data_IF_631718816389
#
_entry.id   IF_631718816389
#
_cell.length_a   1.000
_cell.length_b   1.000
_cell.length_c   1.000
_cell.angle_alpha   90.00
_cell.angle_beta   90.00
_cell.angle_gamma   90.00
#
_symmetry.space_group_name_H-M   'P 1'
#
loop_
_entity.id
_entity.type
_entity.pdbx_description
1 polymer ?
#
# COMPACT_ATOMS: atom_id res chain seq x y z
N UNK A 1 48.02 -0.49 39.41
CA UNK A 1 47.06 -1.66 39.80
C UNK A 1 46.25 -1.60 39.19
N UNK A 2 46.49 -2.02 37.43
CA UNK A 2 46.38 -2.05 36.20
C UNK A 2 44.85 -2.76 35.91
N UNK A 3 43.83 -2.41 35.62
CA UNK A 3 42.75 -3.17 35.95
C UNK A 3 42.50 -3.42 33.85
N UNK A 4 43.11 -4.83 34.04
CA UNK A 4 43.29 -5.37 32.72
C UNK A 4 42.14 -5.61 32.19
N UNK A 5 42.21 -5.54 30.99
CA UNK A 5 41.32 -6.44 29.82
C UNK A 5 40.15 -7.28 30.04
N UNK A 6 39.02 -6.07 30.15
CA UNK A 6 37.54 -6.87 29.31
C UNK A 6 38.05 -6.84 27.86
N UNK A 7 38.29 -7.54 27.42
CA UNK A 7 38.26 -8.10 25.64
C UNK A 7 36.91 -8.21 25.70
N UNK A 8 36.33 -7.12 24.95
CA UNK A 8 34.79 -7.13 23.79
C UNK A 8 35.12 -8.03 22.99
N UNK A 9 34.55 -9.46 23.44
CA UNK A 9 34.24 -9.94 21.97
C UNK A 9 34.38 -9.67 21.34
N UNK A 10 34.35 -9.79 20.49
CA UNK A 10 34.66 -9.12 18.71
C UNK A 10 33.20 -9.86 18.32
N UNK A 11 32.04 -8.61 18.45
CA UNK A 11 31.15 -8.50 17.78
C UNK A 11 31.44 -9.49 16.02
N UNK A 12 30.55 -10.13 15.82
CA UNK A 12 31.06 -10.97 14.63
C UNK A 12 30.78 -9.93 13.31
N UNK A 13 31.36 -9.40 12.68
CA UNK A 13 31.61 -8.62 11.98
C UNK A 13 31.39 -9.18 10.68
N UNK A 14 30.68 -9.94 10.83
CA UNK A 14 30.40 -10.38 8.99
C UNK A 14 28.98 -11.25 8.87
N UNK A 15 28.18 -10.48 8.48
CA UNK A 15 26.87 -10.90 8.12
C UNK A 15 26.88 -12.28 7.28
N UNK A 16 26.66 -13.78 8.66
CA UNK A 16 26.85 -14.98 7.48
C UNK A 16 26.01 -14.81 6.21
N UNK A 17 26.51 -15.14 5.19
CA UNK A 17 25.93 -14.84 3.63
C UNK A 17 25.18 -16.06 3.54
N UNK A 18 23.78 -16.10 3.33
CA UNK A 18 23.04 -16.59 2.82
C UNK A 18 22.32 -17.83 3.53
N UNK A 19 21.08 -17.35 4.06
CA UNK A 19 19.54 -18.04 3.71
C UNK A 19 18.41 -17.87 3.25
N UNK A 20 17.43 -18.00 2.30
CA UNK A 20 16.71 -17.13 1.85
C UNK A 20 15.38 -17.50 3.64
N UNK A 21 15.77 -18.53 4.10
CA UNK A 21 15.03 -18.16 5.40
C UNK A 21 15.32 -17.72 6.64
N UNK A 22 17.21 -16.79 6.77
CA UNK A 22 17.62 -15.77 7.72
C UNK A 22 16.55 -14.05 7.31
N UNK A 23 16.39 -13.98 5.96
CA UNK A 23 15.71 -12.87 5.24
C UNK A 23 14.29 -12.97 5.21
N UNK A 24 14.14 -14.03 5.74
CA UNK A 24 12.44 -14.51 5.83
C UNK A 24 12.39 -14.03 7.52
N UNK A 25 12.92 -14.86 8.14
CA UNK A 25 12.67 -14.51 9.78
C UNK A 25 13.06 -13.41 10.31
N UNK A 26 13.82 -12.61 9.80
CA UNK A 26 14.40 -11.31 10.05
C UNK A 26 13.26 -10.38 9.63
N UNK A 27 12.73 -10.01 8.75
CA UNK A 27 11.41 -9.78 8.18
C UNK A 27 10.44 -9.84 9.01
N UNK A 28 9.88 -11.31 9.15
CA UNK A 28 9.09 -11.32 10.08
C UNK A 28 8.58 -10.89 11.50
N UNK A 29 10.13 -11.21 12.56
CA UNK A 29 10.64 -10.51 13.44
C UNK A 29 10.12 -9.18 13.41
N UNK A 30 10.89 -8.18 12.12
CA UNK A 30 10.29 -6.53 12.58
C UNK A 30 8.45 -6.39 12.12
N UNK A 31 8.12 -7.31 11.27
CA UNK A 31 6.86 -7.16 11.04
C UNK A 31 6.33 -7.66 12.64
N UNK A 32 6.80 -8.63 13.00
CA UNK A 32 6.17 -8.61 14.35
C UNK A 32 6.06 -7.70 15.63
N UNK A 33 7.36 -7.06 15.52
CA UNK A 33 6.77 -5.67 16.35
C UNK A 33 6.25 -4.66 16.04
N UNK A 34 5.81 -3.94 14.70
CA UNK A 34 5.17 -3.42 13.79
C UNK A 34 3.35 -4.50 14.23
N UNK A 35 3.11 -4.99 13.96
CA UNK A 35 2.06 -5.88 13.98
C UNK A 35 1.37 -6.10 15.30
N UNK A 36 2.52 -5.83 16.62
CA UNK A 36 2.33 -5.94 17.85
C UNK A 36 1.47 -4.56 18.26
N UNK A 37 2.06 -3.44 17.93
CA UNK A 37 1.61 -2.18 17.95
C UNK A 37 0.12 -1.51 17.18
N UNK A 38 0.00 -2.41 15.90
CA UNK A 38 -1.09 -1.97 15.23
C UNK A 38 -2.23 -2.89 15.34
N UNK A 39 -1.90 -4.22 16.36
CA UNK A 39 -3.10 -5.06 16.52
C UNK A 39 -4.24 -4.28 18.03
N UNK A 40 -3.80 -2.99 18.48
CA UNK A 40 -4.41 -2.52 19.58
C UNK A 40 -5.18 -1.26 18.58
N UNK A 41 -4.80 -0.64 17.98
CA UNK A 41 -5.47 0.32 16.90
C UNK A 41 -5.89 -0.62 16.07
N UNK A 42 -6.46 -1.80 15.12
CA UNK A 42 -7.27 -2.42 14.42
C UNK A 42 -8.48 -1.33 14.34
N UNK A 43 -9.04 -0.97 15.00
CA UNK A 43 -10.23 -0.78 15.28
C UNK A 43 -10.67 0.95 14.38
N UNK A 44 -9.27 1.68 15.23
CA UNK A 44 -8.84 2.89 14.91
C UNK A 44 -8.78 2.96 13.34
N UNK A 45 -7.79 2.00 12.94
CA UNK A 45 -7.27 2.00 11.49
C UNK A 45 -8.03 1.86 10.92
N UNK A 46 -8.86 0.62 10.86
CA UNK A 46 -9.95 0.71 9.92
C UNK A 46 -11.13 1.62 9.67
N UNK A 47 -11.34 2.60 10.70
CA UNK A 47 -12.48 2.87 10.80
C UNK A 47 -11.69 5.02 10.02
N UNK A 48 -11.08 5.10 10.44
CA UNK A 48 -10.13 6.15 10.26
C UNK A 48 -10.01 6.26 8.62
N UNK A 49 -9.58 4.85 7.91
CA UNK A 49 -9.12 4.95 6.30
C UNK A 49 -10.41 4.58 5.33
N UNK A 50 -12.04 4.51 6.44
CA UNK A 50 -13.05 4.25 5.88
C UNK A 50 -13.63 5.46 5.28
N UNK A 51 -13.67 6.45 5.94
CA UNK A 51 -14.33 8.28 5.82
C UNK A 51 -14.14 8.42 4.52
N UNK A 52 -12.94 8.92 3.68
CA UNK A 52 -12.69 9.34 2.52
C UNK A 52 -13.54 8.29 1.31
N UNK A 53 -13.20 7.19 1.65
CA UNK A 53 -14.29 5.81 0.54
C UNK A 53 -15.76 6.19 1.00
N UNK A 54 -16.16 6.19 1.46
CA UNK A 54 -17.28 6.72 2.45
C UNK A 54 -17.76 7.51 1.64
N UNK A 55 -16.93 8.84 2.05
CA UNK A 55 -17.70 9.93 1.14
C UNK A 55 -17.57 9.80 -0.21
N UNK A 56 -17.29 9.59 -0.92
CA UNK A 56 -16.94 9.35 -2.45
C UNK A 56 -17.88 8.53 -2.70
N UNK A 57 -18.10 7.51 -2.19
CA UNK A 57 -19.48 6.27 -2.07
C UNK A 57 -20.61 6.94 -2.02
N UNK A 58 -20.69 7.48 -1.26
CA UNK A 58 -21.82 8.84 -1.22
C UNK A 58 -22.12 9.82 -1.76
N UNK A 59 -21.23 10.70 -2.54
CA UNK A 59 -20.93 11.41 -3.48
C UNK A 59 -21.22 11.43 -4.62
N UNK A 60 -20.18 10.29 -5.67
CA UNK A 60 -20.37 9.88 -6.58
C UNK A 60 -21.17 8.46 -6.72
N UNK A 61 -21.21 7.79 -6.02
CA UNK A 61 -22.06 6.71 -6.02
C UNK A 61 -24.24 7.19 -5.65
N UNK A 62 -24.45 7.73 -4.89
CA UNK A 62 -25.66 8.06 -5.01
C UNK A 62 -25.72 9.55 -5.18
N UNK A 63 -25.02 10.56 -5.33
CA UNK A 63 -25.30 11.80 -5.51
C UNK A 63 -25.14 11.58 -6.98
N UNK A 64 -24.46 11.24 -7.87
CA UNK A 64 -24.11 11.14 -9.19
C UNK A 64 -24.69 10.26 -9.97
N UNK A 65 -24.74 8.57 -9.22
CA UNK A 65 -25.24 7.75 -10.09
C UNK A 65 -26.35 7.26 -10.72
N UNK A 66 -27.39 8.19 -10.12
CA UNK A 66 -28.72 8.50 -10.87
C UNK A 66 -28.77 8.85 -12.09
N UNK A 67 -28.16 10.17 -12.42
CA UNK A 67 -27.59 11.28 -13.39
C UNK A 67 -26.46 10.35 -14.21
N UNK A 68 -25.57 9.64 -13.72
CA UNK A 68 -24.91 8.91 -14.93
C UNK A 68 -25.36 7.55 -15.20
N UNK A 69 -25.86 7.22 -14.52
CA UNK A 69 -26.48 6.10 -15.07
C UNK A 69 -27.58 6.00 -16.22
N UNK A 70 -28.63 6.98 -15.59
CA UNK A 70 -29.70 7.82 -17.28
C UNK A 70 -28.33 8.34 -18.26
N UNK A 71 -27.40 8.87 -18.06
CA UNK A 71 -26.84 9.49 -19.28
C UNK A 71 -25.90 8.97 -20.00
N UNK A 72 -25.23 7.82 -19.36
CA UNK A 72 -24.32 7.20 -19.83
C UNK A 72 -24.63 5.31 -19.39
N UNK A 73 -24.08 4.43 -20.14
CA UNK A 73 -23.93 3.22 -19.60
C UNK A 73 -22.77 3.07 -19.14
N UNK A 74 -22.54 2.09 -18.15
CA UNK A 74 -21.15 2.14 -17.08
C UNK A 74 -20.37 0.84 -18.04
N UNK A 75 -18.87 1.38 -18.14
CA UNK A 75 -18.18 0.88 -19.24
C UNK A 75 -18.13 -1.15 -17.97
N UNK A 76 -18.39 -0.79 -17.04
CA UNK A 76 -18.71 -2.44 -16.26
C UNK A 76 -19.27 -2.56 -14.73
N UNK A 77 -20.59 -3.48 -15.05
CA UNK A 77 -21.20 -3.36 -13.76
C UNK A 77 -22.93 -2.68 -14.14
N UNK A 78 -23.70 -3.19 -13.69
CA UNK A 78 -24.66 -2.70 -13.49
C UNK A 78 -25.64 -1.09 -13.52
N UNK A 79 -24.57 -0.37 -12.50
CA UNK A 79 -25.14 0.77 -12.13
C UNK A 79 -23.31 1.40 -12.15
N UNK A 80 -23.42 2.64 -12.03
CA UNK A 80 -21.88 3.77 -12.00
C UNK A 80 -21.35 2.94 -10.12
N UNK A 81 -22.46 2.96 -9.50
CA UNK A 81 -21.89 2.57 -8.15
C UNK A 81 -21.22 1.11 -8.49
N UNK A 82 -21.57 -0.08 -8.77
CA UNK A 82 -21.05 -1.09 -9.14
C UNK A 82 -19.26 -0.47 -9.72
N UNK A 83 -19.24 0.36 -10.77
CA UNK A 83 -18.31 0.81 -11.40
C UNK A 83 -17.09 1.07 -10.44
N UNK A 84 -17.89 2.21 -9.44
CA UNK A 84 -16.96 2.58 -8.54
C UNK A 84 -16.18 1.92 -7.41
N UNK A 85 -16.73 0.76 -6.96
CA UNK A 85 -16.67 0.18 -6.19
C UNK A 85 -15.35 -0.51 -5.60
N UNK A 86 -14.92 -0.90 -6.97
CA UNK A 86 -13.34 -1.76 -6.74
C UNK A 86 -12.30 -0.58 -6.58
N UNK A 87 -12.54 0.54 -7.19
CA UNK A 87 -11.85 1.49 -7.34
C UNK A 87 -11.96 2.02 -6.25
N UNK A 88 -12.75 2.59 -5.54
CA UNK A 88 -12.07 2.49 -3.86
C UNK A 88 -11.32 2.13 -3.34
N UNK A 89 -11.91 0.43 -3.07
CA UNK A 89 -11.16 -0.18 -3.07
C UNK A 89 -9.60 -0.24 -2.81
N UNK A 90 -9.44 -0.10 -3.76
CA UNK A 90 -7.95 0.32 -4.90
C UNK A 90 -7.49 1.64 -4.36
N UNK A 91 -8.29 2.61 -3.86
CA UNK A 91 -8.01 3.82 -3.41
C UNK A 91 -7.32 3.95 -1.87
N UNK A 92 -8.47 3.42 -1.13
CA UNK A 92 -8.16 2.84 -0.56
C UNK A 92 -7.02 2.16 0.48
N UNK A 93 -7.00 1.06 -0.18
CA UNK A 93 -5.59 0.35 0.03
C UNK A 93 -4.42 1.30 -0.27
N UNK A 94 -4.31 1.65 -1.57
CA UNK A 94 -3.19 2.58 -1.75
C UNK A 94 -2.67 3.49 -0.07
N UNK A 95 -3.99 4.23 0.17
CA UNK A 95 -3.81 5.39 1.22
C UNK A 95 -3.62 5.20 2.32
N UNK A 96 -3.70 3.60 3.13
CA UNK A 96 -3.40 3.33 3.81
C UNK A 96 -2.21 2.73 4.24
N UNK A 97 -1.60 1.84 3.08
CA UNK A 97 -0.81 1.39 2.66
C UNK A 97 0.66 2.35 2.66
N UNK A 98 0.64 3.52 2.21
CA UNK A 98 1.47 4.94 1.82
C UNK A 98 1.51 5.30 3.37
N UNK A 99 0.21 6.13 3.54
CA UNK A 99 0.55 7.25 4.44
C UNK A 99 0.61 6.46 6.09
N UNK A 100 -0.14 5.39 6.06
CA UNK A 100 0.38 4.75 7.36
C UNK A 100 1.73 4.11 7.39
N UNK A 101 2.13 3.60 6.66
CA UNK A 101 3.58 2.90 6.53
C UNK A 101 4.73 4.25 6.70
N UNK A 102 4.95 5.70 5.97
CA UNK A 102 5.32 7.12 6.28
C UNK A 102 5.14 7.12 7.80
N UNK A 103 3.93 7.65 8.00
CA UNK A 103 3.73 8.19 9.38
C UNK A 103 4.02 7.21 10.46
N UNK A 104 4.13 5.38 10.31
CA UNK A 104 4.62 4.51 11.11
C UNK A 104 6.59 4.73 11.36
N UNK A 105 6.92 5.01 10.30
CA UNK A 105 8.79 4.98 10.33
C UNK A 105 8.51 6.52 11.11
N UNK A 106 7.92 7.31 10.31
CA UNK A 106 8.68 8.58 10.86
C UNK A 106 7.81 8.96 12.24
N UNK A 107 7.29 8.13 13.13
CA UNK A 107 6.98 8.46 14.32
C UNK A 107 8.23 7.22 14.95
N UNK A 108 8.49 5.98 14.63
CA UNK A 108 9.34 5.26 15.48
C UNK A 108 11.22 5.93 15.38
N UNK A 109 11.34 6.82 13.91
CA UNK A 109 12.21 7.72 13.87
C UNK A 109 12.10 9.04 14.96
N UNK A 110 10.92 9.76 14.82
CA UNK A 110 11.00 11.36 15.75
C UNK A 110 10.42 10.88 17.05
N UNK A 111 9.93 9.80 17.24
CA UNK A 111 9.56 9.74 18.43
C UNK A 111 10.53 8.55 19.76
N UNK A 112 10.39 7.47 19.44
CA UNK A 112 10.63 6.25 19.50
C UNK A 112 12.07 6.17 19.69
N UNK A 113 12.75 6.69 18.74
CA UNK A 113 14.35 6.34 18.29
C UNK A 113 14.53 4.69 18.16
N UNK A 114 13.24 3.77 18.37
CA UNK A 114 13.67 2.35 17.90
C UNK A 114 14.03 2.05 16.45
N UNK A 115 13.83 2.92 15.54
CA UNK A 115 14.59 3.01 14.30
C UNK A 115 15.76 3.04 14.13
N UNK A 116 16.50 4.09 14.93
CA UNK A 116 18.04 3.95 15.35
C UNK A 116 18.63 2.56 15.61
N UNK A 117 18.07 2.09 16.27
CA UNK A 117 18.33 0.81 17.26
C UNK A 117 18.53 -0.14 16.23
N UNK A 118 17.64 -0.22 15.68
CA UNK A 118 16.95 -1.28 14.32
C UNK A 118 18.10 -1.08 13.35
N UNK A 119 18.65 0.33 12.79
CA UNK A 119 20.07 0.53 12.46
C UNK A 119 20.99 -0.43 12.42
N UNK A 120 21.40 -0.07 14.35
CA UNK A 120 22.30 -1.33 14.62
C UNK A 120 22.38 -2.61 14.91
N UNK A 121 21.00 -3.36 14.39
CA UNK A 121 21.21 -4.81 14.08
C UNK A 121 21.33 -5.42 13.36
N UNK A 122 22.54 -6.09 13.12
CA UNK A 122 22.99 -7.10 11.97
C UNK A 122 22.37 -7.37 11.31
N UNK A 123 21.44 -6.93 10.69
CA UNK A 123 20.14 -7.25 9.51
C UNK A 123 20.27 -6.92 8.49
N UNK A 124 20.32 -7.91 6.88
CA UNK A 124 20.14 -7.48 5.78
C UNK A 124 18.53 -6.05 5.73
N UNK A 125 19.90 -4.95 4.64
CA UNK A 125 19.12 -4.00 4.37
C UNK A 125 17.61 -4.28 4.20
N UNK A 126 17.01 -5.10 3.05
CA UNK A 126 16.29 -6.15 2.68
C UNK A 126 15.14 -6.46 3.34
N UNK A 127 16.14 -7.25 4.28
CA UNK A 127 14.76 -7.80 5.56
C UNK A 127 14.12 -6.52 6.31
N UNK A 128 15.04 -5.59 6.39
CA UNK A 128 14.13 -4.32 7.46
C UNK A 128 13.46 -3.86 5.95
N UNK A 129 13.30 -3.51 4.91
CA UNK A 129 12.38 -3.30 3.93
C UNK A 129 11.11 -3.97 4.23
N UNK A 130 11.42 -5.47 3.90
CA UNK A 130 10.08 -6.47 4.11
C UNK A 130 9.64 -6.25 5.37
N UNK A 131 9.87 -6.69 6.12
CA UNK A 131 9.35 -6.14 7.79
C UNK A 131 8.46 -5.18 7.64
N UNK A 132 8.89 -3.73 6.90
CA UNK A 132 8.30 -2.78 6.91
C UNK A 132 7.64 -2.73 6.17
N UNK A 133 7.29 -2.96 4.94
CA UNK A 133 6.70 -3.13 4.04
C UNK A 133 4.79 -3.84 4.07
N UNK A 134 5.13 -4.67 5.15
CA UNK A 134 4.45 -5.87 5.52
C UNK A 134 4.00 -5.45 6.44
N UNK A 135 4.05 -4.51 7.31
CA UNK A 135 3.14 -3.84 8.15
C UNK A 135 2.08 -3.08 7.49
N UNK A 136 2.81 -2.29 6.61
CA UNK A 136 2.01 -1.15 5.32
C UNK A 136 0.66 -2.00 4.80
N UNK A 137 1.52 -3.56 4.13
CA UNK A 137 0.61 -3.96 3.55
C UNK A 137 -0.46 -4.45 4.25
N UNK A 138 -0.06 -4.55 5.54
CA UNK A 138 -1.48 -5.34 6.07
C UNK A 138 -2.49 -3.97 6.51
N UNK A 139 -1.80 -3.37 7.23
CA UNK A 139 -2.73 -1.47 7.23
C UNK A 139 -3.16 -1.48 6.16
N UNK A 140 -2.95 -1.40 4.61
CA UNK A 140 -3.82 -1.63 3.94
C UNK A 140 -4.82 -2.37 3.30
N UNK A 141 -4.58 -3.58 3.95
CA UNK A 141 -5.71 -4.52 3.78
C UNK A 141 -6.76 -4.51 4.41
N UNK A 142 -6.45 -4.44 5.92
CA UNK A 142 -7.67 -3.99 6.96
C UNK A 142 -7.90 -2.90 6.58
N UNK A 143 -7.93 -1.92 6.21
CA UNK A 143 -9.01 -0.91 5.67
C UNK A 143 -9.76 -1.09 4.37
N UNK A 144 -9.05 -1.66 3.22
CA UNK A 144 -9.77 -1.90 1.99
C UNK A 144 -10.83 -3.06 2.56
N UNK A 145 -10.46 -4.15 3.04
CA UNK A 145 -10.96 -4.90 3.43
C UNK A 145 -12.27 -4.67 4.26
N UNK A 146 -12.53 -3.25 5.27
CA UNK A 146 -13.33 -2.28 5.81
C UNK A 146 -14.40 -2.11 5.05
N UNK A 147 -13.66 -1.31 3.60
CA UNK A 147 -14.44 -0.37 2.40
C UNK A 147 -14.90 -1.78 1.67
N UNK A 148 -14.49 -2.73 1.51
CA UNK A 148 -14.87 -4.20 0.57
C UNK A 148 -16.17 -4.57 1.14
N UNK A 149 -16.50 -4.98 2.54
CA UNK A 149 -17.11 -5.43 3.86
C UNK A 149 -18.43 -4.60 3.24
N UNK A 150 -18.24 -2.97 3.10
CA UNK A 150 -19.46 -1.86 2.55
C UNK A 150 -19.51 -2.53 0.85
N UNK A 151 -18.48 -2.18 0.17
CA UNK A 151 -18.85 -2.55 -0.95
C UNK A 151 -19.67 -4.29 -1.32
N UNK A 152 -19.62 -5.16 -0.52
CA UNK A 152 -19.98 -6.00 -0.42
C UNK A 152 -22.13 -6.07 0.07
N UNK A 153 -22.10 -5.26 1.46
CA UNK A 153 -23.33 -5.01 1.52
C UNK A 153 -24.29 -3.87 1.03
N UNK A 154 -23.69 -2.95 -0.05
CA UNK A 154 -24.39 -2.30 -1.63
C UNK A 154 -24.56 -3.25 -2.53
N UNK A 155 -23.72 -4.46 -2.80
CA UNK A 155 -23.89 -5.13 -3.99
C UNK A 155 -24.60 -6.60 -3.73
N UNK A 156 -24.68 -6.93 -2.57
CA UNK A 156 -25.23 -8.30 -2.04
C UNK A 156 -23.81 -9.54 -3.11
N UNK A 157 -22.91 -9.12 -3.98
CA UNK A 157 -22.23 -10.34 -4.69
C UNK A 157 -20.80 -10.31 -4.26
N UNK A 158 -20.95 -11.37 -2.81
CA UNK A 158 -20.13 -11.63 -2.26
C UNK A 158 -19.21 -12.25 -3.27
N UNK A 159 -19.17 -12.78 -4.36
CA UNK A 159 -17.98 -13.86 -5.06
C UNK A 159 -17.37 -12.83 -5.75
N UNK A 160 -18.04 -11.97 -6.41
CA UNK A 160 -17.11 -10.66 -6.94
C UNK A 160 -15.75 -10.41 -6.59
N UNK A 161 -16.09 -9.83 -5.20
CA UNK A 161 -14.86 -9.07 -4.38
C UNK A 161 -14.16 -10.41 -3.86
N UNK A 162 -14.75 -11.79 -3.39
CA UNK A 162 -13.56 -12.47 -2.79
C UNK A 162 -12.72 -13.39 -3.68
N UNK A 163 -12.78 -12.80 -4.96
CA UNK A 163 -12.03 -13.80 -6.07
C UNK A 163 -11.00 -13.70 -5.78
N UNK A 164 -9.88 -15.12 -5.76
CA UNK A 164 -8.95 -15.02 -6.11
C UNK A 164 -7.65 -14.16 -6.83
N UNK A 165 -8.15 -13.70 -7.58
CA UNK A 165 -7.60 -12.55 -8.73
C UNK A 165 -7.31 -11.14 -7.90
N UNK A 166 -8.50 -10.61 -7.52
CA UNK A 166 -9.34 -9.65 -6.71
C UNK A 166 -8.18 -9.55 -5.36
N UNK A 167 -8.48 -10.36 -4.67
CA UNK A 167 -7.20 -10.43 -3.34
C UNK A 167 -6.00 -10.30 -3.79
N UNK A 168 -5.39 -11.50 -4.69
CA UNK A 168 -3.88 -11.02 -5.29
C UNK A 168 -3.10 -9.84 -5.75
N UNK A 169 -4.26 -8.59 -6.61
CA UNK A 169 -4.00 -7.10 -6.90
C UNK A 169 -4.41 -6.44 -5.78
N UNK A 170 -5.18 -7.22 -4.80
CA UNK A 170 -5.12 -6.02 -3.88
C UNK A 170 -3.78 -6.18 -2.74
N UNK A 171 -3.78 -6.94 -2.59
CA UNK A 171 -2.45 -7.19 -1.96
C UNK A 171 -1.08 -6.72 -2.74
N UNK A 172 -1.13 -6.87 -3.98
CA UNK A 172 -0.06 -6.71 -5.17
C UNK A 172 -0.18 -4.68 -4.83
N UNK A 173 -1.11 -4.46 -4.73
CA UNK A 173 -1.38 -2.75 -4.87
C UNK A 173 -1.08 -2.49 -3.48
N UNK A 174 -1.24 -3.21 -1.97
CA UNK A 174 -0.94 -2.42 -0.87
C UNK A 174 0.95 -2.76 -0.87
N UNK A 175 1.41 -3.95 -1.29
CA UNK A 175 2.98 -4.02 -1.84
C UNK A 175 3.65 -2.92 -2.21
N UNK A 176 3.13 -3.06 -3.39
CA UNK A 176 3.58 -1.13 -4.22
C UNK A 176 3.73 -0.01 -3.52
N UNK A 177 2.43 0.19 -2.51
CA UNK A 177 2.44 1.47 -1.75
C UNK A 177 2.69 1.27 -1.17
N UNK A 178 3.15 0.27 0.24
CA UNK A 178 3.95 0.10 1.53
C UNK A 178 5.50 0.26 1.29
N UNK A 179 5.58 -0.40 -0.09
CA UNK A 179 7.32 -0.31 -0.14
C UNK A 179 7.76 1.05 -0.43
N UNK A 180 6.91 1.63 -1.85
CA UNK A 180 7.27 3.17 -1.83
C UNK A 180 7.07 3.78 -0.18
N UNK A 181 5.84 3.63 -0.03
CA UNK A 181 5.85 4.66 1.84
C UNK A 181 6.98 4.30 2.63
N UNK A 182 7.63 2.81 2.81
CA UNK A 182 8.97 3.18 3.35
C UNK A 182 10.19 3.48 2.58
N UNK A 183 10.04 3.93 1.26
CA UNK A 183 11.40 4.47 0.50
C UNK A 183 11.05 6.30 0.82
N UNK A 184 9.53 6.54 1.13
CA UNK A 184 9.38 7.99 1.72
C UNK A 184 9.80 7.75 2.73
N UNK A 185 9.22 7.41 3.90
CA UNK A 185 9.29 7.39 4.78
C UNK A 185 10.98 7.37 6.22
N UNK A 186 11.49 6.47 5.21
CA UNK A 186 13.44 7.28 4.93
C UNK A 186 13.81 8.16 5.01
N UNK A 187 13.42 8.84 4.09
CA UNK A 187 13.81 10.22 3.88
C UNK A 187 13.32 11.47 4.25
N UNK A 188 11.71 11.16 4.90
CA UNK A 188 11.42 12.35 5.53
C UNK A 188 11.92 12.58 7.35
N UNK A 189 12.02 14.03 7.43
CA UNK A 189 12.45 14.60 8.63
C UNK A 189 11.66 15.07 9.50
N UNK A 190 10.32 15.14 9.05
CA UNK A 190 9.56 15.87 9.72
C UNK A 190 8.03 15.34 9.53
N UNK A 191 6.64 15.51 10.52
CA UNK A 191 5.20 15.14 9.59
C UNK A 191 4.65 16.23 8.91
N UNK A 192 5.17 17.18 8.78
CA UNK A 192 4.43 18.34 7.94
C UNK A 192 5.17 18.17 6.19
N UNK A 193 6.52 17.60 6.34
CA UNK A 193 7.02 16.59 4.96
C UNK A 193 6.09 15.66 4.87
N UNK A 194 5.54 14.41 5.37
CA UNK A 194 4.49 13.29 5.50
C UNK A 194 3.25 14.17 4.59
N UNK A 195 2.86 15.48 5.23
CA UNK A 195 1.30 16.07 4.97
C UNK A 195 1.99 16.53 3.32
N UNK A 196 3.18 17.03 3.21
CA UNK A 196 3.28 17.64 1.51
C UNK A 196 3.18 16.51 0.81
N UNK A 197 3.88 15.18 0.68
CA UNK A 197 3.76 14.05 0.07
C UNK A 197 2.37 13.80 -0.27
N UNK A 198 1.79 13.62 0.73
CA UNK A 198 -0.33 13.16 0.79
C UNK A 198 -0.37 13.94 -0.10
N UNK A 199 -0.41 15.58 -0.13
CA UNK A 199 -1.05 16.52 -0.86
C UNK A 199 -0.56 16.73 -2.19
N UNK A 200 0.57 16.43 -2.46
CA UNK A 200 1.16 17.24 -3.69
C UNK A 200 1.21 15.88 -4.58
N UNK A 201 1.21 14.58 -3.88
CA UNK A 201 1.53 13.04 -4.93
C UNK A 201 0.44 12.28 -4.63
N UNK A 202 0.01 11.58 -3.20
CA UNK A 202 -1.39 10.64 -3.00
C UNK A 202 -2.46 11.25 -3.57
N UNK A 203 -2.77 12.50 -2.92
CA UNK A 203 -4.32 12.73 -3.09
C UNK A 203 -4.51 13.43 -5.34
N UNK A 204 -3.78 13.87 -5.59
CA UNK A 204 -3.68 13.79 -7.01
C UNK A 204 -3.48 12.54 -7.84
N UNK A 205 -2.98 11.60 -7.55
CA UNK A 205 -2.60 9.96 -7.66
C UNK A 205 -4.02 9.48 -7.43
N UNK A 206 -4.91 9.61 -6.72
CA UNK A 206 -6.10 8.96 -6.22
C UNK A 206 -7.02 9.55 -7.28
N UNK A 207 -7.21 10.63 -7.56
CA UNK A 207 -8.20 11.43 -8.45
C UNK A 207 -7.59 10.80 -10.10
N UNK A 208 -6.50 10.87 -10.57
CA UNK A 208 -6.03 10.41 -11.80
C UNK A 208 -5.59 9.08 -11.80
N UNK A 209 -5.64 8.08 -10.63
CA UNK A 209 -5.19 6.53 -11.12
C UNK A 209 -6.66 5.63 -11.11
N UNK A 210 -7.90 6.44 -12.22
CA UNK A 210 -8.43 5.23 -12.88
C UNK A 210 -9.67 5.03 -11.98
N UNK A 211 -9.80 5.14 -10.69
CA UNK A 211 -10.60 5.21 -9.36
C UNK A 211 -12.46 5.29 -9.96
N UNK A 212 -12.41 6.43 -10.84
CA UNK A 212 -13.76 7.01 -10.85
C UNK A 212 -14.05 7.51 -12.19
N UNK A 213 -13.48 7.25 -13.33
CA UNK A 213 -13.63 6.61 -14.89
C UNK A 213 -12.46 5.79 -15.36
N UNK A 214 -13.13 5.54 -16.40
CA UNK A 214 -12.14 3.90 -17.39
C UNK A 214 -11.63 5.10 -18.25
N UNK A 215 -9.96 4.84 -18.13
CA UNK A 215 -8.51 5.17 -18.46
C UNK A 215 -9.08 5.16 -20.36
N UNK A 216 -10.06 4.31 -20.62
CA UNK A 216 -9.96 4.03 -22.02
C UNK A 216 -10.77 5.51 -23.00
N UNK A 217 -11.46 5.93 -22.10
CA UNK A 217 -12.29 7.57 -22.27
C UNK A 217 -11.47 8.60 -22.58
N UNK A 218 -10.58 8.35 -21.62
CA UNK A 218 -9.60 9.58 -21.89
C UNK A 218 -9.10 10.23 -23.11
N UNK A 219 -9.01 11.32 -23.17
CA UNK A 219 -8.33 12.00 -24.42
C UNK A 219 -7.15 11.34 -24.70
N UNK A 220 -6.09 11.45 -25.62
CA UNK A 220 -4.52 11.10 -25.80
C UNK A 220 -3.45 11.71 -25.54
N UNK A 221 -3.69 12.68 -25.20
CA UNK A 221 -2.70 13.77 -23.98
C UNK A 221 -2.67 13.01 -22.60
N UNK A 222 -3.42 13.21 -22.22
CA UNK A 222 -4.10 12.70 -20.51
C UNK A 222 -3.36 11.07 -20.49
N UNK A 223 -3.84 10.79 -21.72
CA UNK A 223 -4.11 8.92 -21.46
C UNK A 223 -2.71 8.68 -20.89
N UNK A 224 -1.63 8.76 -21.72
CA UNK A 224 -0.06 7.89 -20.92
C UNK A 224 0.39 8.85 -19.20
N UNK A 225 -0.12 10.01 -18.62
CA UNK A 225 0.04 10.34 -17.54
C UNK A 225 -0.53 9.07 -16.66
N UNK A 226 -2.12 8.85 -16.90
CA UNK A 226 -2.94 8.20 -16.10
C UNK A 226 -2.24 6.39 -16.00
N UNK A 227 -1.86 6.29 -17.16
CA UNK A 227 -1.17 4.75 -16.99
C UNK A 227 0.01 4.89 -16.56
N UNK A 228 1.08 5.77 -16.68
CA UNK A 228 2.01 5.89 -15.51
C UNK A 228 1.89 5.27 -13.67
N UNK A 229 0.24 5.56 -13.54
CA UNK A 229 0.00 5.72 -12.27
C UNK A 229 -0.24 4.20 -11.69
N UNK A 230 0.98 3.80 -10.64
CA UNK A 230 0.08 2.08 -10.50
C UNK A 230 -1.02 1.59 -10.05
N UNK A 231 -1.43 2.64 -9.35
CA UNK A 231 -3.27 2.79 -9.05
C UNK A 231 -3.73 2.34 -10.14
N UNK A 232 -3.78 2.93 -11.37
CA UNK A 232 -4.66 2.87 -12.86
C UNK A 232 -4.61 1.08 -13.06
N UNK A 233 -3.71 0.34 -12.89
CA UNK A 233 -3.33 -0.92 -13.20
C UNK A 233 -4.26 -2.13 -12.22
N UNK A 234 -4.56 -1.54 -10.73
CA UNK A 234 -5.07 -1.98 -9.49
C UNK A 234 -6.82 -1.93 -9.86
N UNK A 235 -7.04 -0.27 -10.57
CA UNK A 235 -8.45 -0.17 -10.71
C UNK A 235 -9.10 -1.04 -11.99
N UNK A 236 -8.21 -0.79 -13.21
CA UNK A 236 -9.01 -1.64 -14.10
C UNK A 236 -8.80 -3.37 -13.75
N UNK A 237 -7.72 -3.53 -12.96
CA UNK A 237 -7.70 -4.60 -12.54
C UNK A 237 -8.75 -5.35 -11.86
N UNK A 238 -9.56 -4.66 -10.52
CA UNK A 238 -9.94 -5.05 -9.84
C UNK A 238 -10.98 -4.90 -10.33
N UNK A 239 -11.79 -4.07 -10.91
CA UNK A 239 -12.91 -3.96 -11.58
C UNK A 239 -13.20 -5.22 -12.54
N UNK A 240 -11.99 -5.36 -13.35
CA UNK A 240 -12.51 -6.64 -14.16
C UNK A 240 -12.73 -7.74 -13.51
N UNK A 241 -11.95 -7.82 -12.10
CA UNK A 241 -11.66 -9.48 -11.46
C UNK A 241 -12.96 -9.58 -11.24
N UNK A 242 -13.56 -8.41 -10.47
CA UNK A 242 -15.10 -8.27 -9.87
C UNK A 242 -16.21 -8.51 -11.20
N UNK A 243 -16.11 -8.00 -11.95
CA UNK A 243 -17.48 -8.06 -13.02
C UNK A 243 -17.12 -8.06 -14.51
N UNK A 244 -15.91 -8.79 -14.82
CA UNK A 244 -16.03 -9.16 -15.90
C UNK A 244 -14.34 -9.83 -16.05
N UNK A 245 -14.29 -11.08 -15.83
CA UNK A 245 -13.00 -11.85 -15.79
C UNK A 245 -12.57 -12.00 -17.67
N UNK A 246 -13.49 -11.88 -17.92
CA UNK A 246 -12.78 -11.93 -20.02
C UNK A 246 -12.35 -11.09 -19.89
N UNK A 247 -12.30 -9.47 -20.05
CA UNK A 247 -11.88 -8.91 -20.67
C UNK A 247 -10.33 -8.43 -19.15
N UNK A 248 -9.76 -9.53 -18.36
CA UNK A 248 -9.01 -9.46 -17.66
C UNK A 248 -7.92 -8.71 -18.22
N UNK A 249 -6.95 -7.44 -17.95
CA UNK A 249 -6.10 -6.89 -17.71
C UNK A 249 -4.92 -7.68 -17.13
N UNK A 250 -4.23 -8.73 -18.05
CA UNK A 250 -3.11 -9.96 -17.32
C UNK A 250 -1.82 -9.14 -17.39
N UNK A 251 -1.71 -7.67 -18.12
CA UNK A 251 -0.55 -6.92 -17.76
C UNK A 251 -0.57 -6.03 -16.25
N UNK A 252 -1.38 -6.23 -15.75
CA UNK A 252 -1.67 -5.51 -14.55
C UNK A 252 -0.96 -6.27 -13.52
N UNK A 253 -0.78 -7.53 -13.30
CA UNK A 253 0.05 -8.36 -12.33
C UNK A 253 1.66 -8.12 -12.62
N UNK A 254 2.13 -8.05 -13.37
CA UNK A 254 3.81 -8.08 -13.64
C UNK A 254 4.22 -6.71 -13.90
N UNK A 255 3.28 -5.64 -13.85
CA UNK A 255 3.23 -4.21 -13.55
C UNK A 255 3.21 -4.24 -12.23
N UNK A 256 2.17 -4.23 -11.07
CA UNK A 256 2.53 -4.02 -9.85
C UNK A 256 3.42 -4.75 -9.26
N UNK A 257 3.54 -6.25 -9.81
CA UNK A 257 5.18 -6.98 -9.34
C UNK A 257 6.08 -6.54 -9.60
N UNK A 258 6.71 -5.91 -11.22
CA UNK A 258 7.73 -4.96 -10.59
C UNK A 258 7.66 -3.71 -10.04
N UNK A 259 6.90 -3.29 -10.21
CA UNK A 259 6.96 -1.92 -9.22
C UNK A 259 6.99 -2.06 -7.49
N UNK A 260 6.32 -3.41 -7.28
CA UNK A 260 6.91 -3.59 -6.01
C UNK A 260 8.00 -4.35 -5.59
N UNK A 261 8.60 -5.05 -6.85
CA UNK A 261 10.09 -5.36 -6.42
C UNK A 261 11.08 -4.28 -6.31
N UNK A 262 10.94 -3.04 -7.62
CA UNK A 262 11.74 -2.10 -7.82
C UNK A 262 11.59 -1.29 -6.73
N UNK A 263 10.20 -0.90 -5.60
CA UNK A 263 10.40 -0.11 -4.63
C UNK A 263 11.20 -1.33 -3.43
N UNK A 264 11.09 -2.56 -3.45
CA UNK A 264 11.86 -2.56 -2.29
C UNK A 264 13.56 -2.88 -2.23
N UNK A 265 13.15 -3.11 -3.73
CA UNK A 265 15.08 -3.13 -3.97
C UNK A 265 15.71 -1.05 -4.01
N UNK A 266 14.95 -0.26 -4.24
CA UNK A 266 14.93 0.84 -3.62
C UNK A 266 15.32 1.08 -2.11
N UNK A 267 14.34 0.72 -1.79
CA UNK A 267 14.65 0.43 -0.08
C UNK A 267 15.38 -0.12 0.48
N UNK A 268 15.63 -1.39 0.17
CA UNK A 268 16.86 -1.70 0.46
C UNK A 268 18.47 -0.91 0.34
N UNK A 269 18.54 -0.60 -1.18
CA UNK A 269 19.75 0.46 -1.26
C UNK A 269 19.68 2.00 -0.34
N UNK A 270 18.40 2.24 -0.07
CA UNK A 270 18.05 3.14 1.09
C UNK A 270 18.72 2.76 2.23
N UNK A 271 18.57 1.52 2.87
CA UNK A 271 18.89 1.63 3.80
C UNK A 271 20.40 1.16 4.45
N UNK A 272 20.70 0.75 3.30
CA UNK A 272 22.16 0.21 2.96
C UNK A 272 22.92 1.34 3.31
N UNK A 273 22.69 2.82 2.82
CA UNK A 273 22.93 3.92 2.43
C UNK A 273 22.86 4.41 4.13
N UNK A 274 21.91 4.37 4.86
CA UNK A 274 21.89 5.09 6.12
C UNK A 274 22.42 3.93 7.44
N UNK A 275 23.42 2.97 6.90
CA UNK A 275 23.89 2.16 8.30
C UNK A 275 25.70 2.90 8.25
N UNK A 276 26.27 3.34 7.14
CA UNK A 276 27.03 4.14 7.15
C UNK A 276 27.33 5.37 7.65
#
# INVERSE_FOLDING_TARGET
MAIDGLRLGSLPKNPQPGTWRTLWTDSLTIFWGDWLDLRVRLTQVAASGLVAPLIYIFAFGFGLGNTLDTAMTPPVGDSYLEFILPGMVALSSMTISFTGTVFSICGERLYTKTFEEMLLMPIHPLALHIGKMLAGVLRGLLTSGSVMLVAILFTGKIWSFLNPLFILLLVLNCAVFAGWGVVVGLGVKSLEAVGLYNNFVIVPMSFLGATFFDPATLPATIKPIVYLIPLTYTSIGLRAAAYDLSQFPWYSIPVLGVAAIAFSALGAYKFSHQQD
#
